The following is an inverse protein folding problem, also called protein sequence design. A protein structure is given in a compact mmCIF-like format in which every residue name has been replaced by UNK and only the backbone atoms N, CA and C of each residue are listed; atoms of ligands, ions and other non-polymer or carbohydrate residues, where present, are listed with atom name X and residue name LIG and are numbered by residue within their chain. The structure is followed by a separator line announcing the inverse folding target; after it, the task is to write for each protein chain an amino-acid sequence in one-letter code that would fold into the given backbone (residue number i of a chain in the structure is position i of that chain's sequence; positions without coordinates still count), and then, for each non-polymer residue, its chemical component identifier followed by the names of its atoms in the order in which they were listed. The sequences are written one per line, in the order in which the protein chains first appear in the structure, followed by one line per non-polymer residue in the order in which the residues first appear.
data_IF_747595997202
#
_entry.id   IF_747595997202
#
_cell.length_a   1.000
_cell.length_b   1.000
_cell.length_c   1.000
_cell.angle_alpha   90.00
_cell.angle_beta   90.00
_cell.angle_gamma   90.00
#
_symmetry.space_group_name_H-M   'P 1'
#
loop_
_entity.id
_entity.type
_entity.pdbx_description
1 polymer ?
#
# COMPACT_ATOMS: atom_id res chain seq x y z
N UNK A 1 6.03 19.10 7.73
CA UNK A 1 6.79 18.45 6.50
C UNK A 1 8.07 17.76 6.89
N UNK A 2 8.71 18.46 7.65
CA UNK A 2 9.96 17.71 8.20
C UNK A 2 10.06 16.78 9.24
N UNK A 3 8.60 16.33 9.85
CA UNK A 3 8.65 14.79 10.64
C UNK A 3 8.06 14.12 9.78
N UNK A 4 7.51 14.35 8.53
CA UNK A 4 7.08 12.60 7.73
C UNK A 4 8.53 12.46 6.82
N UNK A 5 9.32 13.13 6.53
CA UNK A 5 10.85 13.16 6.10
C UNK A 5 11.51 12.26 7.31
N UNK A 6 11.63 12.65 8.62
CA UNK A 6 12.08 11.65 9.82
C UNK A 6 11.50 10.24 9.08
N UNK A 7 10.63 10.13 9.39
CA UNK A 7 9.48 8.43 9.21
C UNK A 7 10.05 8.32 7.98
N UNK A 8 10.49 8.73 6.29
CA UNK A 8 11.37 7.84 5.68
C UNK A 8 12.70 7.35 5.78
N UNK A 9 12.97 7.89 6.96
CA UNK A 9 14.53 6.80 7.11
C UNK A 9 14.15 5.76 7.44
N UNK A 10 13.10 5.20 8.10
CA UNK A 10 13.15 4.11 8.17
C UNK A 10 13.47 2.90 6.81
N UNK A 11 13.10 3.71 5.60
CA UNK A 11 13.20 2.79 4.66
C UNK A 11 14.07 3.43 3.55
N UNK A 12 14.90 4.60 3.16
CA UNK A 12 15.73 4.87 3.03
C UNK A 12 16.99 5.95 3.68
N UNK A 13 18.17 5.31 3.22
CA UNK A 13 19.42 5.93 3.70
C UNK A 13 19.81 7.22 3.42
N UNK A 14 19.52 6.93 2.20
CA UNK A 14 19.90 8.42 1.36
C UNK A 14 18.67 9.52 1.36
N UNK A 15 18.38 10.72 1.67
CA UNK A 15 17.42 11.78 1.46
C UNK A 15 16.43 11.64 0.11
N UNK A 16 15.02 11.62 0.69
CA UNK A 16 13.76 11.34 -0.84
C UNK A 16 13.99 12.66 -1.25
N UNK A 17 14.03 12.54 -2.66
CA UNK A 17 13.80 13.81 -3.72
C UNK A 17 12.69 14.84 -3.41
N UNK A 18 11.21 14.19 -3.37
CA UNK A 18 10.40 14.67 -2.69
C UNK A 18 9.36 13.80 -2.20
N UNK A 19 8.70 15.02 -1.35
CA UNK A 19 6.83 14.07 -0.22
C UNK A 19 6.27 15.01 -0.79
N UNK A 20 5.21 14.37 -1.25
CA UNK A 20 3.84 15.43 -1.74
C UNK A 20 2.63 14.63 -1.12
N UNK A 21 1.66 15.60 -0.61
CA UNK A 21 0.30 14.53 -0.35
C UNK A 21 -0.44 14.77 -1.33
N UNK A 22 -1.10 13.04 -1.57
CA UNK A 22 -1.89 12.55 -2.39
C UNK A 22 -3.62 12.97 -1.54
N UNK A 23 -3.50 12.56 -0.60
CA UNK A 23 -4.76 12.32 0.28
C UNK A 23 -4.55 13.69 1.69
N UNK A 24 -5.13 14.25 1.69
CA UNK A 24 -4.38 14.85 3.17
C UNK A 24 -4.54 14.57 4.31
N UNK A 25 -3.10 14.55 5.18
CA UNK A 25 -2.50 13.75 6.12
C UNK A 25 -2.96 12.39 6.59
N UNK A 26 -3.02 11.55 5.23
CA UNK A 26 -2.83 10.20 5.74
C UNK A 26 -2.42 9.66 4.33
N UNK A 27 -1.80 10.24 3.24
CA UNK A 27 -1.35 9.50 2.34
C UNK A 27 -0.86 10.28 1.19
N UNK A 28 0.80 10.23 1.00
CA UNK A 28 2.08 10.93 0.41
C UNK A 28 2.45 10.35 -0.65
N UNK A 29 2.49 10.76 -1.37
CA UNK A 29 3.82 10.11 -2.90
C UNK A 29 4.85 10.64 -2.53
N UNK A 30 6.00 9.64 -2.76
CA UNK A 30 7.13 10.00 -2.65
C UNK A 30 8.35 9.34 -3.57
N UNK A 31 9.11 10.33 -3.99
CA UNK A 31 10.07 10.32 -5.13
C UNK A 31 11.73 10.29 -4.14
N UNK A 32 12.23 9.17 -4.58
CA UNK A 32 13.48 9.19 -4.04
C UNK A 32 14.66 9.80 -5.52
N UNK A 33 15.61 9.96 -4.98
CA UNK A 33 16.98 10.91 -5.70
C UNK A 33 17.34 9.67 -6.72
N UNK A 34 17.29 8.69 -7.06
CA UNK A 34 17.88 7.47 -8.05
C UNK A 34 16.19 7.42 -9.33
N UNK A 35 14.74 8.13 -8.64
CA UNK A 35 13.83 7.75 -9.82
C UNK A 35 12.48 6.89 -9.15
N UNK A 36 12.62 6.25 -8.24
CA UNK A 36 11.50 5.32 -7.24
C UNK A 36 10.64 5.98 -7.01
N UNK A 37 9.34 5.58 -7.20
CA UNK A 37 8.33 6.37 -6.75
C UNK A 37 7.30 5.38 -5.40
N UNK A 38 7.41 5.66 -4.45
CA UNK A 38 6.48 5.27 -3.56
C UNK A 38 5.22 5.97 -2.87
N UNK A 39 4.19 5.13 -1.98
CA UNK A 39 3.17 5.96 -1.64
C UNK A 39 3.73 5.84 -0.15
N UNK A 40 3.85 6.51 0.62
CA UNK A 40 3.89 6.44 2.22
C UNK A 40 1.92 6.86 2.86
N UNK A 41 1.74 5.58 3.91
CA UNK A 41 0.17 5.49 4.23
C UNK A 41 0.83 5.57 5.69
N UNK A 42 -0.22 6.72 6.22
CA UNK A 42 -0.30 6.34 7.76
C UNK A 42 -1.71 5.48 8.02
N UNK A 43 -1.57 4.74 9.10
CA UNK A 43 -2.52 3.52 9.11
C UNK A 43 -3.23 3.91 10.23
N UNK A 44 -2.69 4.82 11.42
CA UNK A 44 -3.43 5.11 12.49
C UNK A 44 -2.24 4.89 13.77
N UNK A 45 -2.59 5.26 15.21
CA UNK A 45 -2.11 5.28 16.39
C UNK A 45 -1.44 3.66 16.48
N UNK A 46 -0.01 3.91 17.11
CA UNK A 46 -0.04 2.71 17.61
C UNK A 46 -0.87 2.11 18.86
N UNK A 47 -1.48 0.73 18.51
CA UNK A 47 -2.58 0.80 19.34
C UNK A 47 -2.23 -0.51 18.98
N UNK A 48 -2.59 -1.49 20.06
CA UNK A 48 -2.53 -3.17 20.05
C UNK A 48 -3.64 -3.64 18.72
N UNK A 49 -4.43 -3.30 18.26
CA UNK A 49 -5.53 -3.81 17.96
C UNK A 49 -5.32 -3.20 16.47
N UNK A 50 -4.62 -1.55 16.28
CA UNK A 50 -4.07 -1.40 14.80
C UNK A 50 -2.90 -1.83 14.54
N UNK A 51 -2.20 -2.78 15.42
CA UNK A 51 -1.32 -4.10 15.03
C UNK A 51 -1.42 -5.10 14.51
N UNK A 52 -2.70 -5.74 15.00
CA UNK A 52 -3.01 -6.79 15.19
C UNK A 52 -3.63 -6.58 13.47
N UNK A 53 -4.89 -5.87 13.27
CA UNK A 53 -5.30 -5.44 12.20
C UNK A 53 -4.60 -5.14 11.17
N UNK A 54 -2.89 -4.69 11.24
CA UNK A 54 -2.08 -4.64 10.31
C UNK A 54 -1.50 -5.92 9.63
N UNK A 55 -1.08 -6.67 10.76
CA UNK A 55 -0.49 -8.00 10.55
C UNK A 55 -1.78 -8.84 10.09
N UNK A 56 -2.95 -8.98 10.05
CA UNK A 56 -3.71 -9.85 9.87
C UNK A 56 -3.97 -9.31 7.85
N UNK A 57 -4.28 -8.08 7.56
CA UNK A 57 -3.87 -7.36 6.34
C UNK A 57 -2.63 -7.83 5.76
N UNK A 58 -1.65 -8.11 6.23
CA UNK A 58 -0.46 -8.62 5.58
C UNK A 58 -0.54 -9.80 5.50
N UNK A 59 -0.96 -10.48 5.82
CA UNK A 59 -1.08 -12.41 6.30
C UNK A 59 -2.07 -12.20 4.57
N UNK A 60 -3.62 -11.53 4.55
CA UNK A 60 -3.47 -11.55 3.33
C UNK A 60 -3.38 -11.39 2.18
N UNK A 61 -2.63 -9.92 2.19
CA UNK A 61 -1.95 -9.36 0.73
C UNK A 61 -1.17 -10.60 0.34
N UNK A 62 -0.43 -11.43 1.50
CA UNK A 62 0.91 -12.49 1.03
C UNK A 62 0.09 -13.38 0.59
N UNK A 63 -1.20 -13.86 0.54
CA UNK A 63 -2.14 -15.04 0.34
C UNK A 63 -2.65 -14.62 -1.00
N UNK A 64 -2.80 -13.56 -1.04
CA UNK A 64 -3.14 -13.16 -2.42
C UNK A 64 -2.42 -12.97 -3.55
N UNK A 65 -1.20 -12.53 -3.10
CA UNK A 65 0.20 -12.28 -4.07
C UNK A 65 0.61 -13.94 -4.29
N UNK A 66 0.37 -14.78 -3.35
CA UNK A 66 0.61 -16.13 -3.76
C UNK A 66 -0.33 -16.65 -4.72
N UNK A 67 -1.58 -16.53 -4.60
CA UNK A 67 -2.90 -16.92 -5.52
C UNK A 67 -2.42 -16.01 -7.26
N UNK A 68 -1.07 -15.13 -7.11
CA UNK A 68 -0.95 -14.33 -8.28
C UNK A 68 -1.68 -13.56 -8.91
N UNK A 69 -2.46 -13.12 -7.98
CA UNK A 69 -3.31 -11.88 -8.04
C UNK A 69 -2.45 -10.64 -8.18
N UNK A 70 -2.09 -9.54 -8.73
CA UNK A 70 -2.12 -8.26 -9.51
C UNK A 70 -2.23 -7.45 -7.55
N UNK A 71 -1.38 -7.54 -6.89
CA UNK A 71 -1.16 -6.63 -5.79
C UNK A 71 0.23 -6.35 -5.25
N UNK A 72 -0.33 -4.96 -4.55
CA UNK A 72 0.78 -3.87 -4.38
C UNK A 72 0.77 -4.88 -3.29
N UNK A 73 2.11 -5.22 -3.18
CA UNK A 73 2.76 -5.20 -1.49
C UNK A 73 3.54 -4.30 -0.43
N UNK A 74 3.18 -3.86 0.18
CA UNK A 74 3.94 -2.80 1.33
C UNK A 74 6.12 -3.26 1.24
N UNK A 75 6.51 -2.37 0.64
CA UNK A 75 8.09 -2.34 0.44
C UNK A 75 8.39 -2.34 2.02
N UNK A 76 9.21 -3.79 2.49
CA UNK A 76 10.32 -3.48 3.82
C UNK A 76 11.09 -2.57 4.40
N UNK A 77 11.14 -2.18 5.36
CA UNK A 77 11.76 -0.92 5.54
C UNK A 77 13.36 -1.75 5.92
N UNK A 78 14.16 -1.02 6.14
CA UNK A 78 15.71 -1.60 6.70
C UNK A 78 15.93 -2.20 7.46
N UNK A 79 15.00 -2.84 8.23
CA UNK A 79 14.43 -3.96 9.45
C UNK A 79 13.89 -4.88 8.97
N UNK A 80 13.21 -4.92 7.50
CA UNK A 80 12.71 -5.79 7.08
C UNK A 80 10.87 -5.95 7.49
N UNK A 81 10.45 -4.86 8.00
CA UNK A 81 9.35 -4.76 8.34
C UNK A 81 8.43 -4.31 7.28
N UNK A 82 7.16 -4.77 7.47
CA UNK A 82 6.51 -4.07 6.46
C UNK A 82 5.66 -2.80 6.80
N UNK A 83 5.87 -2.87 8.18
CA UNK A 83 5.08 -1.33 8.20
C UNK A 83 5.87 -0.88 9.97
N UNK A 84 5.84 0.41 9.91
CA UNK A 84 6.97 0.87 10.83
C UNK A 84 6.14 1.67 11.84
N UNK A 85 6.24 2.05 13.59
CA UNK A 85 5.77 2.66 14.42
C UNK A 85 6.63 3.83 14.69
N UNK A 86 6.37 4.72 14.06
CA UNK A 86 7.21 6.24 14.31
C UNK A 86 6.32 6.98 15.03
N UNK A 87 6.16 8.43 15.63
CA UNK A 87 6.14 9.25 16.37
C UNK A 87 4.11 9.01 16.51
N UNK A 88 4.18 8.06 17.24
CA UNK A 88 3.12 7.06 17.91
C UNK A 88 1.83 6.53 17.02
N UNK A 89 2.61 6.51 15.36
CA UNK A 89 1.22 5.92 14.41
C UNK A 89 2.10 5.20 13.89
N UNK A 90 1.33 4.24 12.99
CA UNK A 90 1.45 3.34 11.92
C UNK A 90 2.13 3.78 10.95
N UNK A 91 3.03 3.42 9.64
CA UNK A 91 3.33 4.01 8.46
C UNK A 91 3.57 2.69 7.69
N UNK A 92 3.47 2.38 6.79
CA UNK A 92 3.22 1.45 5.35
C UNK A 92 4.17 2.09 4.66
N UNK A 93 5.18 1.83 3.32
CA UNK A 93 5.24 2.43 2.32
C UNK A 93 5.13 1.29 1.49
N UNK A 94 4.48 1.54 0.08
CA UNK A 94 4.25 0.78 -0.79
C UNK A 94 4.66 1.37 -2.28
N UNK A 95 5.21 0.65 -3.32
CA UNK A 95 5.42 0.87 -4.49
C UNK A 95 4.77 2.02 -5.14
N UNK A 96 4.63 2.65 -6.06
CA UNK A 96 3.73 3.38 -6.29
C UNK A 96 3.38 2.84 -7.87
N UNK A 97 2.01 2.84 -8.03
CA UNK A 97 1.82 2.66 -9.10
C UNK A 97 0.78 3.30 -10.07
N UNK A 98 1.79 3.87 -11.25
CA UNK A 98 1.32 4.57 -12.23
C UNK A 98 0.11 4.47 -13.00
N UNK A 99 -0.99 5.26 -12.77
CA UNK A 99 -2.15 5.07 -13.81
C UNK A 99 -2.90 5.68 -14.64
N UNK A 100 -3.36 5.36 -15.82
CA UNK A 100 -4.11 6.37 -16.76
C UNK A 100 -4.69 6.45 -16.26
N UNK A 101 -5.38 7.84 -16.81
CA UNK A 101 -6.72 8.92 -16.30
C UNK A 101 -7.79 7.85 -17.17
N UNK A 102 -8.73 6.93 -16.28
CA UNK A 102 -10.20 6.58 -16.44
C UNK A 102 -10.84 6.73 -17.78
N UNK A 103 -11.20 6.15 -18.76
CA UNK A 103 -11.87 6.96 -20.21
C UNK A 103 -13.57 7.38 -19.28
N UNK A 104 -13.86 8.24 -19.91
CA UNK A 104 -15.36 9.03 -19.01
C UNK A 104 -16.06 8.26 -19.88
N UNK A 105 -16.02 8.09 -20.77
CA UNK A 105 -17.49 7.39 -21.85
C UNK A 105 -16.95 6.00 -22.87
N UNK A 106 -18.13 5.71 -23.02
CA UNK A 106 -18.33 4.78 -24.68
C UNK A 106 -17.04 3.25 -24.07
N UNK A 107 -17.08 2.75 -25.49
CA UNK A 107 -16.58 1.54 -25.44
C UNK A 107 -15.05 1.05 -24.42
N UNK A 108 -14.10 2.03 -24.18
CA UNK A 108 -13.19 1.97 -23.57
C UNK A 108 -14.00 1.76 -21.97
N UNK A 109 -14.22 2.31 -22.13
CA UNK A 109 -15.31 2.57 -20.39
C UNK A 109 -15.97 1.35 -19.96
N UNK A 110 -16.55 0.80 -21.08
CA UNK A 110 -17.39 -0.36 -20.61
C UNK A 110 -16.47 -1.62 -20.59
N UNK A 111 -15.32 -1.59 -21.38
CA UNK A 111 -14.37 -2.72 -21.28
C UNK A 111 -13.80 -2.41 -19.97
N UNK A 112 -12.85 -1.18 -19.32
CA UNK A 112 -12.45 -1.05 -17.62
C UNK A 112 -14.01 -1.79 -16.83
N UNK A 113 -14.81 -1.51 -17.23
CA UNK A 113 -15.63 -1.77 -16.01
C UNK A 113 -15.89 -3.33 -15.92
N UNK A 114 -15.76 -4.15 -17.37
CA UNK A 114 -16.02 -5.88 -17.22
C UNK A 114 -14.32 -5.90 -16.77
N UNK A 115 -13.79 -5.56 -16.90
CA UNK A 115 -12.54 -5.61 -16.20
C UNK A 115 -12.13 -5.55 -14.93
N UNK A 116 -12.69 -4.19 -13.98
CA UNK A 116 -12.51 -4.81 -13.03
C UNK A 116 -13.65 -5.45 -12.27
N UNK A 117 -15.08 -5.21 -12.94
CA UNK A 117 -15.64 -6.92 -12.66
C UNK A 117 -15.16 -8.06 -12.46
N UNK A 118 -14.31 -8.42 -13.28
CA UNK A 118 -13.70 -9.57 -13.44
C UNK A 118 -12.87 -9.72 -12.72
N UNK A 119 -11.92 -8.63 -12.07
CA UNK A 119 -10.43 -8.94 -11.17
C UNK A 119 -11.28 -8.68 -9.58
N UNK A 120 -12.27 -7.65 -9.45
CA UNK A 120 -13.44 -8.14 -8.37
C UNK A 120 -13.64 -9.38 -7.76
N UNK A 121 -14.07 -9.97 -8.91
CA UNK A 121 -15.17 -11.30 -8.88
C UNK A 121 -13.64 -12.32 -8.02
N UNK A 122 -12.81 -12.29 -8.72
CA UNK A 122 -11.17 -13.07 -8.72
C UNK A 122 -11.23 -13.14 -7.33
N UNK A 123 -10.66 -11.66 -7.02
CA UNK A 123 -10.41 -11.49 -5.94
C UNK A 123 -11.29 -11.88 -4.67
N UNK A 124 -12.74 -11.58 -4.95
CA UNK A 124 -13.06 -12.70 -3.89
C UNK A 124 -13.41 -14.03 -3.96
N UNK A 125 -13.36 -14.53 -4.65
CA UNK A 125 -13.16 -15.89 -4.77
C UNK A 125 -11.89 -16.84 -3.89
N UNK A 126 -10.76 -15.78 -4.25
CA UNK A 126 -9.73 -15.89 -3.39
C UNK A 126 -9.49 -15.70 -2.21
N UNK A 127 -10.19 -14.68 -2.09
CA UNK A 127 -10.36 -14.24 -0.45
C UNK A 127 -11.57 -15.52 0.18
N UNK A 128 -12.64 -15.84 0.04
CA UNK A 128 -13.14 -17.25 -0.21
C UNK A 128 -12.85 -18.01 0.45
N UNK A 129 -11.08 -18.25 -0.14
CA UNK A 129 -10.52 -19.89 0.40
C UNK A 129 -9.42 -19.05 0.86
N UNK A 130 -9.51 -18.19 1.73
CA UNK A 130 -8.41 -17.50 2.37
C UNK A 130 -8.73 -18.03 3.99
N UNK A 131 -6.85 -18.70 4.75
CA UNK A 131 -7.55 -19.82 5.80
C UNK A 131 -7.62 -19.00 7.14
N UNK A 132 -8.59 -17.77 6.98
CA UNK A 132 -8.81 -17.28 8.40
C UNK A 132 -8.84 -17.79 9.96
N UNK A 133 -8.68 -18.92 10.18
CA UNK A 133 -8.15 -19.69 11.31
C UNK A 133 -6.95 -19.69 12.02
N UNK A 134 -6.04 -19.72 11.11
CA UNK A 134 -4.43 -19.66 11.42
C UNK A 134 -3.92 -18.42 12.00
N UNK A 135 -4.36 -17.62 12.37
CA UNK A 135 -3.48 -16.03 12.70
C UNK A 135 -3.94 -15.72 14.24
#
# INVERSE_FOLDING_TARGET
MAERLAVLSAWFAEPVAACAPLVPDSVWRVETTDGGAYVLKERGEVALATGRSLQFELAVLDYLAAAALPIVLPTPDQQGQRFTAREDHYFQLTPYVAHEPWPATGPARLALLHQLGTEIARLHQALALFPAGQL
#
